data_IF_881818671680
#
_entry.id   IF_881818671680
#
_cell.length_a   1.000
_cell.length_b   1.000
_cell.length_c   1.000
_cell.angle_alpha   90.00
_cell.angle_beta   90.00
_cell.angle_gamma   90.00
#
_symmetry.space_group_name_H-M   'P 1'
#
loop_
_entity.id
_entity.type
_entity.pdbx_description
1 polymer ?
#
# COMPACT_ATOMS: atom_id res chain seq x y z
N UNK A 1 4.73 -12.36 -18.35
CA UNK A 1 5.06 -12.82 -17.51
C UNK A 1 4.20 -11.99 -16.26
N UNK A 2 3.88 -12.80 -15.10
CA UNK A 2 3.36 -12.57 -13.91
C UNK A 2 4.43 -11.70 -13.40
N UNK A 3 3.67 -10.31 -12.61
CA UNK A 3 4.71 -9.51 -11.86
C UNK A 3 3.85 -8.75 -11.20
N UNK A 4 4.66 -8.23 -9.96
CA UNK A 4 4.09 -7.54 -9.05
C UNK A 4 3.61 -6.54 -9.66
N UNK A 5 1.72 -6.33 -9.50
CA UNK A 5 1.28 -5.01 -9.68
C UNK A 5 0.41 -4.02 -8.37
N UNK A 6 0.81 -4.88 -7.03
CA UNK A 6 0.38 -3.79 -5.83
C UNK A 6 1.47 -4.16 -4.64
N UNK A 7 1.38 -3.23 -3.69
CA UNK A 7 1.93 -3.69 -2.33
C UNK A 7 1.40 -3.17 -0.91
N UNK A 8 1.29 -3.88 0.17
CA UNK A 8 0.97 -3.33 1.18
C UNK A 8 1.78 -3.36 1.69
N UNK A 9 1.85 -1.90 2.94
CA UNK A 9 3.08 -1.76 4.17
C UNK A 9 1.84 -1.58 5.14
N UNK A 10 1.93 -2.39 6.17
CA UNK A 10 1.56 -2.41 7.25
C UNK A 10 2.10 -1.60 8.36
N UNK A 11 1.68 -0.76 9.16
CA UNK A 11 2.28 0.01 10.03
C UNK A 11 1.41 -0.03 11.35
N UNK A 12 2.04 0.21 12.62
CA UNK A 12 1.41 0.13 13.97
C UNK A 12 0.81 1.77 14.45
N UNK A 13 1.61 2.75 13.58
CA UNK A 13 1.58 4.03 13.95
C UNK A 13 0.99 4.50 12.05
N UNK A 14 0.07 4.33 11.91
CA UNK A 14 -0.31 5.05 10.43
C UNK A 14 -0.19 6.39 10.06
N UNK A 15 -0.10 6.88 11.15
CA UNK A 15 -0.17 8.60 11.19
C UNK A 15 1.37 9.35 10.72
N UNK A 16 2.09 8.30 11.46
CA UNK A 16 3.81 8.21 11.55
C UNK A 16 3.72 7.65 9.96
N UNK A 17 3.42 6.61 9.66
CA UNK A 17 3.73 6.24 8.35
C UNK A 17 3.68 7.03 7.27
N UNK A 18 2.28 7.94 7.12
CA UNK A 18 1.94 8.72 6.31
C UNK A 18 2.96 9.47 6.16
N UNK A 19 3.39 10.10 7.09
CA UNK A 19 4.10 11.13 7.40
C UNK A 19 5.43 11.01 6.96
N UNK A 20 6.14 10.11 6.98
CA UNK A 20 7.10 9.31 6.60
C UNK A 20 7.17 9.84 5.18
N UNK A 21 6.06 8.66 4.16
CA UNK A 21 5.92 8.31 3.06
C UNK A 21 5.52 9.77 2.25
N UNK A 22 4.88 10.29 2.84
CA UNK A 22 4.88 11.95 2.22
C UNK A 22 6.07 12.59 1.67
N UNK A 23 6.46 12.78 3.30
CA UNK A 23 7.87 13.30 3.60
C UNK A 23 8.91 13.28 2.87
N UNK A 24 9.59 11.62 2.55
CA UNK A 24 10.74 11.31 2.33
C UNK A 24 10.30 11.09 0.18
N UNK A 25 9.23 10.53 0.02
CA UNK A 25 8.95 10.39 -1.17
C UNK A 25 8.43 10.65 -2.27
N UNK A 26 7.71 11.95 -1.68
CA UNK A 26 5.98 12.63 -1.77
C UNK A 26 5.06 12.10 -2.47
N UNK A 27 4.68 10.80 -2.35
CA UNK A 27 4.00 9.76 -2.84
C UNK A 27 2.45 10.67 -2.17
N UNK A 28 1.96 10.56 -2.93
CA UNK A 28 0.25 10.88 -2.63
C UNK A 28 -0.56 9.92 -2.07
N UNK A 29 -1.35 10.23 -0.87
CA UNK A 29 -1.70 9.35 0.05
C UNK A 29 -3.69 9.53 -0.11
N UNK A 30 -4.24 8.77 -0.61
CA UNK A 30 -5.72 8.75 -0.59
C UNK A 30 -6.16 7.87 0.47
N UNK A 31 -7.30 8.30 1.50
CA UNK A 31 -8.12 7.52 2.26
C UNK A 31 -8.77 7.09 2.23
N UNK A 32 -9.44 5.83 2.08
CA UNK A 32 -10.40 4.55 1.73
C UNK A 32 -10.94 4.98 3.24
N UNK A 33 -11.55 5.58 3.51
CA UNK A 33 -12.31 4.96 5.03
C UNK A 33 -13.46 3.92 5.28
N UNK A 34 -13.19 3.30 6.54
CA UNK A 34 -14.05 2.08 6.51
C UNK A 34 -15.31 2.52 7.65
N UNK A 35 -16.32 3.42 7.09
CA UNK A 35 -17.36 4.26 8.13
C UNK A 35 -17.89 2.79 9.24
N UNK A 36 -17.67 1.84 9.28
CA UNK A 36 -18.31 0.49 10.38
C UNK A 36 -16.99 0.55 11.23
N UNK A 37 -15.87 0.70 10.56
CA UNK A 37 -14.21 0.11 11.88
C UNK A 37 -13.36 0.95 10.97
N UNK A 38 -13.04 2.19 12.14
CA UNK A 38 -11.79 3.09 11.86
C UNK A 38 -10.97 2.17 11.48
N UNK A 39 -10.39 0.66 12.33
CA UNK A 39 -9.44 -0.12 12.38
C UNK A 39 -8.71 -0.51 10.75
N UNK A 40 -9.69 -0.25 10.26
CA UNK A 40 -10.02 -0.81 8.60
C UNK A 40 -9.60 0.05 7.68
N UNK A 41 -9.37 1.18 8.34
CA UNK A 41 -8.94 2.38 7.14
C UNK A 41 -7.78 2.22 6.43
N UNK A 42 -7.78 2.39 5.36
CA UNK A 42 -7.08 2.09 4.06
C UNK A 42 -6.46 2.92 3.13
N UNK A 43 -5.25 3.40 3.24
CA UNK A 43 -4.44 4.80 2.38
C UNK A 43 -3.99 4.04 1.31
N UNK A 44 -4.68 4.22 0.13
CA UNK A 44 -3.98 4.39 -1.25
C UNK A 44 -2.68 5.10 -1.69
N UNK A 45 -1.88 4.67 -2.34
CA UNK A 45 -0.63 5.68 -2.78
C UNK A 45 -0.44 5.03 -4.31
N UNK A 46 -0.12 6.29 -5.19
CA UNK A 46 0.97 6.02 -6.51
C UNK A 46 2.05 6.21 -6.09
N UNK A 47 3.38 5.24 -7.17
CA UNK A 47 4.75 5.30 -7.03
C UNK A 47 5.09 6.30 -8.21
N UNK A 48 6.20 6.37 -8.71
CA UNK A 48 6.89 7.18 -9.87
C UNK A 48 8.23 6.42 -10.12
N UNK A 49 7.91 6.02 -11.50
CA UNK A 49 9.57 5.09 -11.70
C UNK A 49 10.71 6.19 -12.01
N UNK A 50 11.64 5.37 -12.28
CA UNK A 50 12.73 6.48 -12.34
C UNK A 50 12.73 7.42 -13.50
N UNK A 51 11.90 6.91 -14.61
CA UNK A 51 11.72 8.91 -15.37
C UNK A 51 10.41 9.57 -15.00
N UNK A 52 9.99 9.23 -13.83
CA UNK A 52 9.08 10.18 -12.96
C UNK A 52 7.42 9.44 -13.70
N UNK A 53 6.96 8.21 -14.88
CA UNK A 53 5.91 7.78 -15.04
C UNK A 53 5.06 7.30 -13.62
N UNK A 54 3.88 6.78 -14.13
CA UNK A 54 3.22 6.37 -12.86
C UNK A 54 4.30 4.82 -13.21
N UNK A 55 4.39 4.74 -11.51
CA UNK A 55 4.91 3.55 -10.75
C UNK A 55 4.03 2.02 -10.67
N UNK A 56 4.23 1.61 -9.89
CA UNK A 56 3.65 0.00 -8.83
C UNK A 56 2.83 1.27 -7.82
N UNK A 57 1.68 0.45 -7.63
CA UNK A 57 0.86 1.81 -6.54
C UNK A 57 0.82 0.51 -5.42
N UNK A 58 0.06 1.00 -3.94
CA UNK A 58 -0.10 0.27 -3.05
C UNK A 58 -0.55 0.76 -2.29
N UNK A 59 -0.96 0.49 -1.20
CA UNK A 59 -1.61 0.55 0.43
C UNK A 59 -0.73 0.53 1.58
N UNK A 60 -1.11 1.74 2.47
CA UNK A 60 -0.78 1.67 3.75
C UNK A 60 -1.55 1.22 4.52
N UNK A 61 -1.74 0.52 5.39
CA UNK A 61 -2.89 0.27 6.86
C UNK A 61 -2.16 -0.15 7.84
N UNK A 62 -3.41 -0.22 9.14
CA UNK A 62 -3.27 -0.58 10.44
C UNK A 62 -2.75 -2.02 10.35
N UNK A 63 -1.52 -2.32 11.20
CA UNK A 63 -1.06 -3.67 11.09
C UNK A 63 -1.87 -4.84 11.70
N UNK A 64 -2.04 -5.66 11.53
CA UNK A 64 -3.56 -6.70 11.82
C UNK A 64 -2.59 -8.02 12.65
N UNK A 65 -1.71 -7.85 12.56
CA UNK A 65 -0.93 -9.10 13.19
C UNK A 65 0.58 -8.61 13.95
N UNK A 66 1.52 -9.25 14.61
CA UNK A 66 2.75 -8.82 14.51
C UNK A 66 3.57 -9.33 13.31
N UNK A 67 3.16 -10.47 12.60
CA UNK A 67 4.23 -11.25 11.87
C UNK A 67 3.26 -10.45 10.48
N UNK A 68 2.63 -9.42 10.26
CA UNK A 68 1.89 -8.73 8.95
C UNK A 68 3.11 -8.01 8.76
N UNK A 69 3.47 -8.45 7.30
CA UNK A 69 5.03 -7.86 6.94
C UNK A 69 4.48 -7.13 5.86
N UNK A 70 5.43 -6.57 4.93
CA UNK A 70 4.86 -5.78 3.79
C UNK A 70 4.50 -7.04 2.54
N UNK A 71 3.25 -7.03 2.51
CA UNK A 71 2.75 -8.30 1.05
C UNK A 71 2.87 -7.93 0.12
N UNK A 72 3.52 -8.39 -1.14
CA UNK A 72 3.17 -8.20 -2.38
C UNK A 72 2.26 -9.02 -3.36
N UNK A 73 1.61 -8.47 -3.37
CA UNK A 73 0.34 -9.16 -5.29
C UNK A 73 0.85 -8.95 -6.41
N UNK A 74 0.71 -10.22 -6.68
CA UNK A 74 1.03 -10.45 -8.10
C UNK A 74 -0.06 -11.29 -9.01
N UNK A 75 -0.20 -10.35 -10.16
CA UNK A 75 -1.40 -10.59 -11.09
C UNK A 75 -1.00 -11.98 -11.67
N UNK A 76 -1.63 -13.08 -11.74
CA UNK A 76 -1.83 -13.82 -12.64
C UNK A 76 -3.15 -14.46 -13.22
N UNK A 77 -3.09 -15.44 -14.35
CA UNK A 77 -3.91 -15.50 -15.48
C UNK A 77 -5.25 -16.02 -14.79
N UNK A 78 -4.57 -17.10 -13.31
CA UNK A 78 -5.76 -17.63 -12.96
C UNK A 78 -4.32 -18.31 -11.52
N UNK A 79 -4.84 -18.40 -10.64
CA UNK A 79 -4.72 -19.35 -9.68
C UNK A 79 -4.76 -20.83 -9.52
N UNK A 80 -5.59 -21.49 -10.40
CA UNK A 80 -5.76 -22.88 -10.41
C UNK A 80 -5.13 -23.55 -11.63
N UNK A 81 -4.40 -22.82 -12.28
CA UNK A 81 -3.78 -22.99 -13.46
C UNK A 81 -2.36 -23.01 -13.88
#
# INVERSE_FOLDING_TARGET
MPTVQHFEIPADDVERALKFYKGVFDWTMQKLGNPEDPSKDYWFFDTKDENGNKGIGGGLMKRQAPEHSVTNYITVPSVDD
#
